data_IF_321375483355
#
_entry.id   IF_321375483355
#
_cell.length_a   1.000
_cell.length_b   1.000
_cell.length_c   1.000
_cell.angle_alpha   90.00
_cell.angle_beta   90.00
_cell.angle_gamma   90.00
#
_symmetry.space_group_name_H-M   'P 1'
#
loop_
_entity.id
_entity.type
_entity.pdbx_description
1 polymer ?
#
# COMPACT_ATOMS: atom_id res chain seq x y z
N UNK A 1 8.42 6.55 -8.53
CA UNK A 1 9.02 7.16 -7.67
C UNK A 1 9.78 6.51 -6.79
N UNK A 2 11.51 6.56 -6.88
CA UNK A 2 12.00 5.66 -6.06
C UNK A 2 12.95 6.70 -5.16
N UNK A 3 12.67 6.42 -3.53
CA UNK A 3 13.25 7.43 -3.01
C UNK A 3 14.49 6.25 -2.04
N UNK A 4 15.82 6.65 -1.88
CA UNK A 4 16.12 5.86 -0.62
C UNK A 4 16.08 6.06 0.58
N UNK A 5 15.51 4.70 1.06
CA UNK A 5 15.64 4.90 3.01
C UNK A 5 16.83 4.93 3.67
N UNK A 6 17.47 3.69 3.27
CA UNK A 6 18.66 3.50 3.77
C UNK A 6 20.03 3.17 2.85
N UNK A 7 20.81 2.52 2.91
CA UNK A 7 21.90 2.21 2.10
C UNK A 7 21.19 1.09 1.26
N UNK A 8 20.26 0.74 2.03
CA UNK A 8 19.69 -1.13 1.97
C UNK A 8 19.05 -0.99 1.65
N UNK A 9 17.68 -0.03 1.91
CA UNK A 9 16.47 -0.37 1.62
C UNK A 9 15.95 0.91 0.80
N UNK A 10 15.21 0.57 -0.36
CA UNK A 10 14.73 1.77 -1.50
C UNK A 10 13.31 1.72 -1.03
N UNK A 11 12.46 2.79 -1.29
CA UNK A 11 11.19 2.90 -1.28
C UNK A 11 10.32 3.01 -2.64
N UNK A 12 9.34 2.25 -3.20
CA UNK A 12 9.37 2.75 -4.91
C UNK A 12 7.87 2.82 -4.70
N UNK A 13 7.16 2.80 -5.51
CA UNK A 13 5.23 2.83 -6.11
C UNK A 13 5.17 1.37 -6.39
N UNK A 14 4.60 0.89 -6.10
CA UNK A 14 4.28 -0.84 -6.25
C UNK A 14 3.86 -0.99 -7.63
N UNK A 15 4.12 -1.94 -8.23
CA UNK A 15 3.79 -2.53 -9.55
C UNK A 15 3.57 -3.60 -9.53
N UNK A 16 2.54 -4.49 -10.18
CA UNK A 16 1.99 -5.71 -10.37
C UNK A 16 2.68 -7.15 -10.06
N UNK A 17 3.79 -6.66 -10.15
CA UNK A 17 5.29 -7.89 -10.07
C UNK A 17 5.60 -7.82 -8.52
N UNK A 18 4.97 -7.04 -8.33
CA UNK A 18 5.68 -6.73 -6.52
C UNK A 18 4.07 -7.42 -5.74
N UNK A 19 3.09 -7.76 -6.26
CA UNK A 19 1.71 -8.33 -5.72
C UNK A 19 1.96 -9.53 -4.33
N UNK A 20 2.59 -10.37 -5.15
CA UNK A 20 2.69 -12.20 -5.00
C UNK A 20 3.84 -11.59 -3.37
N UNK A 21 4.81 -10.80 -3.40
CA UNK A 21 5.72 -10.80 -2.23
C UNK A 21 4.78 -10.07 -1.16
N UNK A 22 3.89 -8.73 -1.57
CA UNK A 22 3.13 -8.26 -0.94
C UNK A 22 1.76 -9.08 0.10
N UNK A 23 1.28 -9.79 -0.71
CA UNK A 23 -0.03 -10.66 -0.55
C UNK A 23 0.82 -12.05 0.56
N UNK A 24 1.92 -12.39 0.37
CA UNK A 24 2.67 -13.31 1.15
C UNK A 24 3.06 -12.67 2.55
N UNK A 25 3.41 -11.23 2.68
CA UNK A 25 4.00 -10.43 3.56
C UNK A 25 2.29 -10.37 4.70
N UNK A 26 1.18 -9.59 3.83
CA UNK A 26 -0.14 -9.38 4.44
C UNK A 26 -0.29 -10.49 5.00
N UNK A 27 -0.02 -12.17 4.63
CA UNK A 27 -0.88 -13.64 5.74
C UNK A 27 0.43 -13.59 6.40
N UNK A 28 1.89 -13.26 6.63
CA UNK A 28 2.55 -13.70 7.57
C UNK A 28 2.59 -12.33 8.70
N UNK A 29 2.01 -11.63 8.45
CA UNK A 29 1.91 -10.48 9.12
C UNK A 29 0.46 -10.67 9.78
N UNK A 30 -0.66 -10.06 9.02
CA UNK A 30 -1.65 -9.33 9.78
C UNK A 30 -2.88 -10.83 9.83
N UNK A 31 -3.98 -10.73 10.31
CA UNK A 31 -4.58 -11.84 10.47
C UNK A 31 -5.71 -11.57 9.56
N UNK A 32 -5.87 -9.93 8.63
CA UNK A 32 -6.71 -9.32 8.04
C UNK A 32 -6.09 -9.81 6.81
N UNK A 33 -6.74 -11.14 5.86
CA UNK A 33 -6.27 -11.14 4.98
C UNK A 33 -7.28 -11.28 4.01
N UNK A 34 -6.92 -10.87 2.75
CA UNK A 34 -7.88 -10.45 1.49
C UNK A 34 -7.41 -11.19 0.33
N UNK A 35 -8.28 -11.46 -0.63
CA UNK A 35 -8.32 -12.10 -1.74
C UNK A 35 -7.40 -11.18 -3.03
N UNK A 36 -6.21 -11.93 -3.96
CA UNK A 36 -4.85 -11.36 -4.92
C UNK A 36 -5.71 -9.88 -5.49
N UNK A 37 -6.93 -10.21 -5.95
CA UNK A 37 -7.96 -9.18 -6.98
C UNK A 37 -8.10 -8.01 -5.90
N UNK A 38 -8.15 -7.90 -4.77
CA UNK A 38 -8.49 -6.16 -3.88
C UNK A 38 -6.58 -5.65 -3.76
N UNK A 39 -5.89 -6.68 -3.89
CA UNK A 39 -4.77 -6.01 -3.70
C UNK A 39 -4.17 -5.41 -5.53
N UNK A 40 -4.55 -5.93 -6.26
CA UNK A 40 -4.95 -5.71 -7.57
C UNK A 40 -5.39 -4.42 -8.43
N UNK A 41 -7.03 -4.51 -7.56
CA UNK A 41 -8.05 -3.47 -7.29
C UNK A 41 -7.36 -2.08 -7.00
N UNK A 42 -6.87 -2.05 -5.62
CA UNK A 42 -6.20 -1.30 -4.92
C UNK A 42 -4.79 -0.38 -5.86
N UNK A 43 -3.51 -1.52 -6.21
CA UNK A 43 -2.63 -0.72 -7.09
C UNK A 43 -3.12 0.31 -8.30
N UNK A 44 -4.57 -0.70 -9.44
CA UNK A 44 -5.06 -0.14 -10.36
C UNK A 44 -5.63 0.92 -9.99
N UNK A 45 -6.06 1.45 -8.61
CA UNK A 45 -7.41 2.53 -8.47
C UNK A 45 -6.29 3.75 -7.72
N UNK A 46 -5.46 3.09 -6.85
CA UNK A 46 -4.49 3.82 -5.82
C UNK A 46 -2.97 3.79 -6.28
N UNK A 47 -2.34 4.10 -7.81
CA UNK A 47 -0.96 3.48 -7.82
C UNK A 47 -0.21 4.50 -7.51
N UNK A 48 -0.35 5.43 -7.07
CA UNK A 48 0.67 6.60 -6.33
C UNK A 48 0.57 6.86 -4.87
N UNK A 49 -0.43 5.53 -4.41
CA UNK A 49 -0.51 5.60 -2.49
C UNK A 49 -0.49 4.10 -1.89
N UNK A 50 0.50 3.18 -2.96
CA UNK A 50 0.74 2.06 -2.54
C UNK A 50 2.17 1.96 -2.95
N UNK A 51 2.73 2.18 -1.66
CA UNK A 51 3.90 1.79 -1.71
C UNK A 51 4.68 0.64 -1.11
N UNK A 52 6.26 0.44 -1.98
CA UNK A 52 6.97 -0.87 -1.25
C UNK A 52 8.03 -0.61 -1.30
N UNK A 53 8.70 -0.96 0.05
CA UNK A 53 10.33 -1.36 0.73
C UNK A 53 10.96 -2.16 -0.03
N UNK A 54 11.67 -2.10 -0.82
CA UNK A 54 12.30 -2.97 -1.09
C UNK A 54 14.09 -2.98 -0.96
N UNK A 55 14.40 -4.55 -0.95
CA UNK A 55 15.91 -4.38 -0.37
C UNK A 55 16.74 -4.18 -2.06
N UNK A 56 17.91 -3.27 -1.93
CA UNK A 56 18.34 -2.65 -2.86
C UNK A 56 19.04 -3.32 -3.56
N UNK A 57 20.13 -4.62 -3.24
CA UNK A 57 20.95 -5.65 -3.72
C UNK A 57 19.82 -6.85 -4.08
N UNK A 58 19.01 -7.36 -3.86
CA UNK A 58 18.38 -8.42 -3.91
C UNK A 58 17.03 -8.64 -4.33
N UNK A 59 16.64 -7.06 -4.52
CA UNK A 59 14.96 -6.78 -5.17
C UNK A 59 13.91 -6.98 -4.50
N UNK A 60 13.99 -7.65 -3.30
CA UNK A 60 12.83 -7.97 -2.43
C UNK A 60 12.11 -7.09 -2.17
N UNK A 61 10.75 -7.58 -2.13
CA UNK A 61 9.93 -6.28 -1.35
C UNK A 61 10.14 -7.21 0.29
N UNK A 62 10.24 -6.15 1.04
CA UNK A 62 10.42 -6.62 2.90
C UNK A 62 9.58 -5.51 3.43
N UNK A 63 8.45 -5.37 3.37
CA UNK A 63 7.65 -4.31 3.29
C UNK A 63 6.82 -3.44 2.80
N UNK A 64 5.67 -3.17 2.87
CA UNK A 64 4.44 -2.78 2.15
C UNK A 64 3.76 -1.34 2.43
N UNK A 65 3.09 -0.46 1.91
CA UNK A 65 1.89 0.74 2.58
C UNK A 65 0.84 0.80 1.49
N UNK A 66 -0.18 0.52 1.92
CA UNK A 66 -0.97 0.80 0.99
C UNK A 66 -2.41 1.79 1.46
N UNK A 67 -2.47 2.73 0.67
CA UNK A 67 -3.32 3.83 1.03
C UNK A 67 -4.64 4.03 0.08
N UNK A 68 -5.58 4.93 0.20
CA UNK A 68 -6.97 5.01 -0.69
C UNK A 68 -7.19 6.37 -0.06
N UNK A 69 -7.96 7.59 -0.79
CA UNK A 69 -8.62 8.11 -0.71
C UNK A 69 -10.24 7.78 -0.68
N UNK A 70 -11.15 8.07 0.45
CA UNK A 70 -12.12 7.77 0.30
C UNK A 70 -13.21 9.35 0.62
N UNK A 71 -14.29 9.20 -0.31
CA UNK A 71 -15.32 10.55 -0.26
C UNK A 71 -16.37 9.78 0.54
N UNK A 72 -16.48 10.74 1.89
CA UNK A 72 -17.38 10.08 2.88
C UNK A 72 -17.62 11.18 3.87
N UNK A 73 -18.29 11.73 4.86
CA UNK A 73 -18.91 12.30 5.83
C UNK A 73 -17.34 12.77 6.89
N UNK A 74 -17.54 14.23 7.06
CA UNK A 74 -16.31 14.27 8.64
C UNK A 74 -16.17 13.38 9.48
N UNK A 75 -14.83 13.46 10.56
CA UNK A 75 -14.91 12.57 11.31
C UNK A 75 -15.48 13.04 12.76
N UNK A 76 -15.58 14.50 12.85
CA UNK A 76 -16.01 15.27 13.72
C UNK A 76 -17.10 16.12 12.82
N UNK A 77 -18.65 16.11 13.10
CA UNK A 77 -19.58 16.77 12.98
C UNK A 77 -20.38 17.34 11.50
N UNK A 78 -20.94 17.66 11.37
CA UNK A 78 -21.58 18.46 9.98
C UNK A 78 -22.02 17.02 8.92
N UNK A 79 -22.33 17.85 7.66
CA UNK A 79 -22.97 17.09 6.56
C UNK A 79 -22.62 17.25 5.37
N UNK A 80 -21.14 17.39 5.29
CA UNK A 80 -20.55 18.20 3.87
C UNK A 80 -19.73 17.26 3.57
N UNK A 81 -19.58 16.72 2.25
CA UNK A 81 -18.52 15.70 1.51
C UNK A 81 -17.14 16.30 1.82
N UNK A 82 -16.59 15.24 2.58
CA UNK A 82 -15.24 14.86 2.53
C UNK A 82 -14.08 14.28 2.11
N UNK A 83 -13.16 14.49 1.71
CA UNK A 83 -12.27 13.34 1.11
C UNK A 83 -10.81 13.09 1.99
N UNK A 84 -10.83 11.75 2.51
CA UNK A 84 -9.74 11.45 3.80
C UNK A 84 -8.93 10.25 3.30
N UNK A 85 -7.85 10.49 3.38
CA UNK A 85 -6.72 9.11 3.46
C UNK A 85 -6.78 8.24 4.33
N UNK A 86 -7.19 6.94 3.71
CA UNK A 86 -7.25 5.56 5.06
C UNK A 86 -6.08 4.60 4.52
N UNK A 87 -5.13 4.45 5.27
CA UNK A 87 -4.16 3.30 5.39
C UNK A 87 -4.87 1.82 5.30
N UNK A 88 -5.32 1.08 4.20
CA UNK A 88 -5.71 -0.04 3.74
C UNK A 88 -4.90 -1.20 4.98
N UNK A 89 -3.95 -1.07 4.25
CA UNK A 89 -2.70 -2.15 5.25
C UNK A 89 -1.25 -1.81 5.41
N UNK A 90 -1.06 -2.18 6.18
CA UNK A 90 0.92 -1.57 6.72
C UNK A 90 1.41 -2.49 7.74
#
# INVERSE_FOLDING_TARGET
>A
MIVPLTDEVIIKYAEPDNLPSVIEINRSELPENYPPSFFMDLLERFPNYFLVAILAKTKEVVGYVICRIETGFPSEGGFSIVKKGHIVSL
#
